data_IF_828424222852
#
_entry.id   IF_828424222852
#
_cell.length_a   1.000
_cell.length_b   1.000
_cell.length_c   1.000
_cell.angle_alpha   90.00
_cell.angle_beta   90.00
_cell.angle_gamma   90.00
#
_symmetry.space_group_name_H-M   'P 1'
#
loop_
_entity.id
_entity.type
_entity.pdbx_description
1 polymer ?
#
# COMPACT_ATOMS: atom_id res chain seq x y z
N UNK A 1 -14.37 -31.35 -64.94
CA UNK A 1 -15.78 -29.56 -64.65
C UNK A 1 -16.30 -30.88 -63.55
N UNK A 2 -16.35 -30.62 -62.36
CA UNK A 2 -17.15 -30.39 -61.69
C UNK A 2 -18.11 -31.20 -61.05
N UNK A 3 -18.35 -31.32 -59.53
CA UNK A 3 -17.27 -31.23 -58.13
C UNK A 3 -18.20 -31.37 -57.21
N UNK A 4 -17.21 -31.85 -56.10
CA UNK A 4 -17.71 -32.50 -55.35
C UNK A 4 -18.85 -32.17 -54.16
N UNK A 5 -19.29 -32.85 -53.27
CA UNK A 5 -20.28 -32.78 -52.15
C UNK A 5 -19.81 -33.76 -50.97
N UNK A 6 -18.68 -33.80 -50.29
CA UNK A 6 -18.80 -34.52 -48.93
C UNK A 6 -19.06 -33.88 -47.62
N UNK A 7 -20.32 -34.10 -47.17
CA UNK A 7 -20.21 -33.28 -45.77
C UNK A 7 -19.63 -34.22 -44.17
N UNK A 8 -18.10 -33.37 -44.13
CA UNK A 8 -17.30 -33.88 -43.00
C UNK A 8 -18.11 -32.49 -41.72
N UNK A 9 -19.09 -32.57 -40.82
CA UNK A 9 -19.45 -31.86 -39.69
C UNK A 9 -17.93 -32.22 -38.73
N UNK A 10 -17.49 -31.51 -38.32
CA UNK A 10 -16.43 -31.77 -37.45
C UNK A 10 -15.41 -30.11 -37.09
N UNK A 11 -16.29 -29.23 -35.66
CA UNK A 11 -15.77 -28.47 -35.67
C UNK A 11 -15.91 -28.51 -34.30
N UNK A 12 -14.63 -28.67 -33.65
CA UNK A 12 -14.23 -28.97 -32.36
C UNK A 12 -13.41 -28.01 -32.36
N UNK A 13 -14.08 -26.52 -32.02
CA UNK A 13 -13.37 -25.40 -31.63
C UNK A 13 -13.45 -25.05 -30.05
N UNK A 14 -12.37 -25.89 -29.79
CA UNK A 14 -11.52 -26.04 -28.25
C UNK A 14 -10.55 -24.36 -28.46
N UNK A 15 -11.10 -23.62 -28.02
CA UNK A 15 -10.55 -21.96 -27.88
C UNK A 15 -9.83 -22.13 -26.68
N UNK A 16 -8.86 -22.83 -26.45
CA UNK A 16 -7.88 -23.19 -25.86
C UNK A 16 -6.76 -21.63 -25.61
N UNK A 17 -7.09 -20.77 -24.67
CA UNK A 17 -7.11 -19.68 -24.13
C UNK A 17 -5.67 -20.18 -23.25
N UNK A 18 -4.61 -19.83 -24.45
CA UNK A 18 -2.98 -20.06 -24.24
C UNK A 18 -2.88 -18.86 -22.89
N UNK A 19 -3.00 -19.30 -21.54
CA UNK A 19 -2.20 -18.91 -20.58
C UNK A 19 -0.83 -18.67 -20.75
N UNK A 20 -0.66 -17.37 -20.64
CA UNK A 20 0.52 -16.64 -20.89
C UNK A 20 1.59 -16.86 -20.49
N UNK A 21 2.48 -17.78 -20.24
CA UNK A 21 2.73 -18.25 -18.99
C UNK A 21 4.14 -16.85 -18.59
N UNK A 22 4.12 -16.67 -17.06
CA UNK A 22 4.61 -15.59 -16.63
C UNK A 22 6.25 -15.84 -15.92
N UNK A 23 6.60 -15.13 -17.26
CA UNK A 23 8.28 -15.47 -17.23
C UNK A 23 8.62 -14.35 -15.94
N UNK A 24 9.10 -14.81 -14.88
CA UNK A 24 9.98 -14.09 -14.02
C UNK A 24 11.89 -14.25 -13.86
N UNK A 25 11.83 -13.76 -13.55
CA UNK A 25 14.01 -13.67 -13.52
C UNK A 25 13.87 -14.79 -12.38
N UNK A 26 15.33 -15.24 -11.94
CA UNK A 26 16.03 -15.69 -10.71
C UNK A 26 15.67 -15.21 -9.58
N UNK A 27 14.84 -13.38 -9.15
CA UNK A 27 14.90 -12.98 -8.47
C UNK A 27 12.85 -12.71 -7.92
N UNK A 28 12.45 -13.36 -8.97
CA UNK A 28 10.84 -12.94 -9.78
C UNK A 28 10.50 -12.16 -9.84
N UNK A 29 11.38 -11.53 -10.70
CA UNK A 29 10.83 -10.33 -10.98
C UNK A 29 9.94 -10.67 -12.74
N UNK A 30 9.82 -9.66 -13.69
CA UNK A 30 9.32 -9.76 -14.78
C UNK A 30 10.39 -8.91 -15.92
N UNK A 31 10.61 -9.87 -16.22
CA UNK A 31 12.30 -9.56 -16.78
C UNK A 31 12.37 -7.84 -17.89
N UNK A 32 13.22 -7.34 -17.98
CA UNK A 32 13.24 -6.46 -18.56
C UNK A 32 14.95 -6.05 -19.13
N UNK A 33 15.04 -4.85 -20.39
CA UNK A 33 16.59 -4.76 -20.51
C UNK A 33 16.90 -3.40 -20.16
N UNK A 34 18.76 -3.46 -19.42
CA UNK A 34 19.26 -2.36 -19.09
C UNK A 34 19.37 -2.62 -17.44
N UNK A 35 18.81 -1.52 -16.89
CA UNK A 35 19.07 -1.49 -15.20
C UNK A 35 18.23 -0.46 -14.49
N UNK A 36 17.95 -0.80 -13.38
CA UNK A 36 17.04 -0.32 -12.48
C UNK A 36 17.83 0.21 -11.07
N UNK A 37 17.43 1.30 -10.75
CA UNK A 37 18.37 1.36 -8.96
C UNK A 37 17.48 1.23 -7.69
N UNK A 38 17.40 -0.10 -7.62
CA UNK A 38 16.16 -0.49 -6.52
C UNK A 38 16.61 -0.75 -4.81
N UNK A 39 18.18 0.06 -4.94
CA UNK A 39 18.22 0.65 -3.45
C UNK A 39 17.06 1.82 -2.99
N UNK A 40 17.20 1.39 -1.42
CA UNK A 40 15.97 2.90 -1.36
C UNK A 40 16.76 4.05 -1.83
N UNK A 41 16.12 5.17 -1.71
CA UNK A 41 16.42 6.43 -2.24
C UNK A 41 15.29 7.63 -1.51
N UNK A 42 15.52 8.74 -1.17
CA UNK A 42 15.50 9.39 -0.65
C UNK A 42 15.65 10.86 -1.55
N UNK A 43 14.65 11.96 -1.78
CA UNK A 43 15.05 13.50 -2.37
C UNK A 43 14.08 14.25 -1.45
N UNK A 44 14.78 14.79 -1.29
CA UNK A 44 14.24 15.84 -0.03
C UNK A 44 13.96 17.52 -0.71
N UNK A 45 12.65 17.90 -1.26
CA UNK A 45 12.65 19.37 -1.89
C UNK A 45 12.61 18.51 -3.67
N UNK A 46 12.06 17.44 -3.70
CA UNK A 46 11.99 16.53 -5.08
C UNK A 46 11.08 17.44 -5.58
N UNK A 47 9.99 17.73 -5.05
CA UNK A 47 8.41 18.35 -5.28
C UNK A 47 8.70 20.19 -5.56
N UNK A 48 8.64 20.31 -6.56
CA UNK A 48 9.25 22.01 -6.44
C UNK A 48 7.54 22.63 -6.81
N UNK A 49 7.62 23.13 -5.34
CA UNK A 49 6.52 23.89 -5.24
C UNK A 49 7.08 25.55 -5.37
N UNK A 50 6.52 26.56 -5.76
CA UNK A 50 7.02 27.88 -6.25
C UNK A 50 7.23 28.98 -4.55
N UNK A 51 8.30 29.66 -4.98
CA UNK A 51 8.44 30.18 -4.15
C UNK A 51 7.90 31.26 -3.48
N UNK A 52 8.09 31.80 -2.10
CA UNK A 52 7.15 32.12 -1.11
C UNK A 52 5.68 32.25 -1.06
N UNK A 53 4.85 33.39 -1.32
CA UNK A 53 2.87 32.11 -1.14
C UNK A 53 2.86 31.09 -2.24
N UNK A 54 3.49 31.21 -3.34
CA UNK A 54 3.23 30.73 -4.22
C UNK A 54 3.50 28.59 -3.72
N UNK A 55 3.90 28.64 -2.76
CA UNK A 55 4.51 27.49 -2.29
C UNK A 55 3.36 26.60 -1.80
N UNK A 56 2.65 27.12 -0.43
CA UNK A 56 1.46 26.87 0.01
C UNK A 56 0.13 26.87 -0.87
N UNK A 57 -0.01 27.31 -2.33
CA UNK A 57 -0.77 27.51 -3.08
C UNK A 57 -0.64 26.27 -3.74
N UNK A 58 0.39 25.79 -4.33
CA UNK A 58 0.51 24.48 -5.28
C UNK A 58 0.48 23.58 -4.36
N UNK A 59 0.84 23.47 -2.93
CA UNK A 59 0.42 22.45 -1.45
C UNK A 59 -1.04 22.59 -1.90
N UNK A 60 -1.81 23.10 -1.79
CA UNK A 60 -3.13 22.64 -1.49
C UNK A 60 -4.13 22.44 -2.57
N UNK A 61 -3.34 23.26 -4.00
CA UNK A 61 -3.78 22.36 -5.10
C UNK A 61 -3.64 20.91 -5.13
N UNK A 62 -2.31 20.51 -4.92
CA UNK A 62 -2.11 19.25 -4.78
C UNK A 62 -2.78 18.60 -4.20
N UNK A 63 -2.77 18.88 -2.69
CA UNK A 63 -3.85 18.21 -1.37
C UNK A 63 -5.40 18.19 -1.80
N UNK A 64 -6.13 19.40 -2.54
CA UNK A 64 -7.08 19.18 -2.92
C UNK A 64 -7.51 17.96 -3.90
N UNK A 65 -6.51 18.10 -4.90
CA UNK A 65 -6.61 16.96 -6.27
C UNK A 65 -6.34 15.65 -5.35
N UNK A 66 -5.71 15.44 -4.68
CA UNK A 66 -5.65 14.45 -3.91
C UNK A 66 -6.70 13.79 -2.83
N UNK A 67 -7.65 15.03 -2.77
CA UNK A 67 -8.64 14.37 -1.72
C UNK A 67 -9.68 13.63 -2.72
N UNK A 68 -9.66 14.74 -3.80
CA UNK A 68 -10.88 14.64 -4.76
C UNK A 68 -10.95 13.18 -5.54
N UNK A 69 -9.75 12.66 -5.67
CA UNK A 69 -9.19 11.17 -5.79
C UNK A 69 -9.41 10.13 -5.38
N UNK A 70 -9.29 10.37 -4.17
CA UNK A 70 -9.51 9.56 -2.79
C UNK A 70 -10.65 9.62 -2.46
N UNK A 71 -11.80 10.58 -2.92
CA UNK A 71 -12.91 10.40 -2.26
C UNK A 71 -13.51 9.44 -3.34
N UNK A 72 -13.49 9.49 -5.11
CA UNK A 72 -14.04 8.95 -5.98
C UNK A 72 -13.57 7.24 -5.62
N UNK A 73 -12.57 7.04 -5.28
CA UNK A 73 -11.95 5.76 -4.66
C UNK A 73 -13.06 4.95 -3.34
N UNK A 74 -13.63 5.85 -2.12
CA UNK A 74 -14.21 5.68 -1.17
C UNK A 74 -15.78 5.55 -1.55
N UNK A 75 -16.16 5.96 -2.86
CA UNK A 75 -17.62 6.02 -3.40
C UNK A 75 -17.65 4.61 -4.25
N UNK A 76 -16.68 4.11 -4.76
CA UNK A 76 -16.84 2.77 -5.13
C UNK A 76 -16.81 1.64 -4.05
N UNK A 77 -16.53 1.66 -3.26
CA UNK A 77 -15.66 0.66 -2.36
C UNK A 77 -17.69 0.61 -1.48
N UNK A 78 -17.96 -1.07 -1.07
CA UNK A 78 -19.26 -1.36 -1.19
C UNK A 78 -18.93 -1.99 0.65
N UNK A 79 -18.18 -1.49 1.11
CA UNK A 79 -17.18 -2.22 2.33
C UNK A 79 -16.56 -1.19 3.07
N UNK A 80 -16.57 -0.07 2.70
CA UNK A 80 -15.80 0.87 3.60
C UNK A 80 -14.20 1.34 4.01
N UNK A 81 -13.24 0.05 3.00
CA UNK A 81 -12.65 -0.89 3.56
C UNK A 81 -12.15 -0.37 1.59
N UNK A 82 -10.91 0.30 1.57
CA UNK A 82 -10.46 0.77 -0.04
C UNK A 82 -10.43 -0.53 -0.98
N UNK A 83 -10.84 -0.88 -1.57
CA UNK A 83 -11.22 -1.95 -3.01
C UNK A 83 -10.01 -1.71 -3.87
N UNK A 84 -8.49 -1.19 -3.42
CA UNK A 84 -7.92 -1.19 -4.23
C UNK A 84 -7.53 -0.48 -5.07
N UNK A 85 -8.12 0.66 -5.70
CA UNK A 85 -8.72 1.26 -6.87
C UNK A 85 -7.44 1.89 -6.76
N UNK A 86 -6.46 1.85 -7.80
CA UNK A 86 -5.10 2.13 -7.89
C UNK A 86 -5.60 3.15 -9.82
N UNK A 87 -4.88 3.46 -10.11
CA UNK A 87 -4.91 4.53 -11.61
C UNK A 87 -3.81 3.97 -12.29
N UNK A 88 -4.07 3.88 -13.22
CA UNK A 88 -2.73 3.72 -14.86
C UNK A 88 -2.66 4.64 -15.36
N UNK A 89 -1.01 4.97 -15.62
CA UNK A 89 -0.75 6.02 -16.89
C UNK A 89 0.02 5.41 -17.48
N UNK A 90 -0.21 4.78 -18.92
CA UNK A 90 1.03 4.09 -19.44
C UNK A 90 1.86 4.95 -20.34
N UNK A 91 3.41 4.53 -20.39
CA UNK A 91 4.48 4.88 -20.24
C UNK A 91 4.55 5.75 -21.75
N UNK A 92 3.93 5.93 -22.40
CA UNK A 92 3.48 7.16 -23.48
C UNK A 92 2.77 7.86 -23.90
N UNK A 93 1.24 7.59 -22.57
CA UNK A 93 0.35 8.40 -23.02
C UNK A 93 0.51 9.68 -22.56
N UNK A 94 -0.04 10.58 -22.67
CA UNK A 94 0.16 11.93 -22.62
C UNK A 94 -0.82 12.14 -21.09
N UNK A 95 -0.04 13.31 -20.46
CA UNK A 95 -0.94 13.68 -19.00
C UNK A 95 -2.40 14.49 -19.53
N UNK A 96 -3.41 13.88 -18.89
CA UNK A 96 -4.48 14.37 -18.46
C UNK A 96 -4.61 15.39 -17.49
N UNK A 97 -4.01 15.79 -16.66
CA UNK A 97 -4.06 16.25 -15.16
C UNK A 97 -2.40 16.55 -14.75
N UNK A 98 -2.75 17.38 -13.72
CA UNK A 98 -1.31 17.27 -12.82
C UNK A 98 -0.69 16.34 -11.89
N UNK A 99 -2.06 15.31 -11.62
CA UNK A 99 -1.14 14.12 -11.05
C UNK A 99 -0.99 13.61 -11.71
N UNK A 100 -1.44 13.09 -12.93
CA UNK A 100 -0.90 12.04 -13.85
C UNK A 100 0.15 12.55 -14.70
N UNK A 101 0.74 14.09 -14.89
CA UNK A 101 2.18 14.25 -15.17
C UNK A 101 2.91 13.79 -14.40
N UNK A 102 2.48 13.90 -12.97
CA UNK A 102 3.45 13.64 -11.81
C UNK A 102 4.10 12.10 -11.70
N UNK A 103 2.69 11.23 -12.03
CA UNK A 103 3.05 9.80 -12.17
C UNK A 103 3.87 9.13 -13.42
N UNK A 104 3.83 10.26 -14.47
CA UNK A 104 4.60 10.25 -15.55
C UNK A 104 5.86 10.50 -15.52
N UNK A 105 6.39 12.01 -14.85
CA UNK A 105 7.57 12.27 -14.54
C UNK A 105 8.41 11.45 -13.41
N UNK A 106 7.81 10.47 -12.51
CA UNK A 106 8.63 9.79 -11.81
C UNK A 106 8.40 8.26 -12.47
N UNK A 107 7.64 7.78 -13.73
CA UNK A 107 7.96 6.55 -14.06
C UNK A 107 9.35 6.75 -14.59
N UNK A 108 9.51 8.27 -16.02
CA UNK A 108 10.13 8.27 -17.12
C UNK A 108 11.92 8.93 -15.86
N UNK A 109 11.80 8.99 -14.96
CA UNK A 109 13.07 9.39 -14.29
C UNK A 109 13.27 8.22 -13.99
N UNK A 110 12.87 7.08 -13.19
CA UNK A 110 13.33 5.63 -12.82
C UNK A 110 13.37 4.98 -13.88
N UNK A 111 12.96 4.74 -14.59
CA UNK A 111 12.95 3.87 -15.87
C UNK A 111 14.22 4.45 -16.94
N UNK A 112 14.93 5.70 -16.60
CA UNK A 112 15.65 6.12 -18.10
C UNK A 112 17.04 5.39 -18.74
N UNK A 113 17.25 4.34 -18.11
CA UNK A 113 18.11 3.63 -18.14
C UNK A 113 17.71 2.16 -18.43
N UNK A 114 16.56 2.06 -18.29
CA UNK A 114 15.77 0.78 -18.79
C UNK A 114 15.23 0.48 -20.22
N UNK A 115 15.04 -0.11 -20.85
CA UNK A 115 14.22 -1.06 -22.11
C UNK A 115 13.70 -1.74 -21.88
N UNK A 116 12.01 -1.51 -22.41
CA UNK A 116 10.95 -2.28 -21.86
C UNK A 116 10.25 -2.01 -23.51
N UNK A 117 8.92 -2.76 -23.60
CA UNK A 117 7.68 -2.59 -23.83
C UNK A 117 7.06 -1.73 -23.38
N UNK A 118 6.35 -0.75 -24.31
CA UNK A 118 5.97 0.71 -23.79
C UNK A 118 4.65 0.47 -23.56
N UNK A 119 3.74 -0.47 -24.48
CA UNK A 119 2.71 -1.31 -24.34
C UNK A 119 2.06 -1.51 -23.35
N UNK A 120 2.88 -2.43 -22.28
CA UNK A 120 2.35 -2.73 -21.15
C UNK A 120 3.64 -2.23 -20.05
N UNK A 121 4.19 -1.05 -20.29
CA UNK A 121 4.57 -0.34 -18.83
C UNK A 121 3.98 0.65 -18.90
N UNK A 122 4.04 1.11 -17.37
CA UNK A 122 3.69 2.68 -16.95
C UNK A 122 3.89 2.75 -15.37
N UNK A 123 3.24 2.90 -15.51
CA UNK A 123 3.07 4.43 -13.75
C UNK A 123 1.45 3.42 -13.09
N UNK A 124 1.34 2.19 -12.16
CA UNK A 124 0.01 2.34 -11.45
C UNK A 124 0.25 3.74 -10.33
N UNK A 125 -0.47 4.22 -10.11
CA UNK A 125 -0.11 5.79 -8.91
C UNK A 125 -1.43 5.42 -8.61
N UNK A 126 -1.48 6.22 -7.07
CA UNK A 126 -2.81 6.48 -6.45
C UNK A 126 -2.51 7.56 -5.03
N UNK A 127 -3.28 7.80 -4.90
CA UNK A 127 -3.44 8.83 -3.89
C UNK A 127 -4.10 8.25 -1.77
N UNK A 128 -3.13 8.34 -0.63
CA UNK A 128 -3.60 7.80 0.48
C UNK A 128 -3.61 9.53 0.82
N UNK A 129 -5.25 9.56 2.18
CA UNK A 129 -5.48 11.03 2.78
C UNK A 129 -6.27 9.86 4.23
N UNK A 130 -5.34 10.11 4.86
CA UNK A 130 -6.19 9.62 6.10
C UNK A 130 -5.28 10.47 7.20
N UNK A 131 -5.98 10.23 8.23
CA UNK A 131 -5.66 10.50 9.55
C UNK A 131 -4.25 10.65 10.06
N UNK A 132 -3.29 11.82 10.69
CA UNK A 132 -2.03 11.25 11.05
C UNK A 132 -1.95 10.62 12.05
N UNK A 133 -3.02 9.61 13.12
CA UNK A 133 -2.95 8.75 13.63
C UNK A 133 -3.23 7.30 13.22
N UNK A 134 -4.19 7.27 11.97
CA UNK A 134 -4.61 6.03 11.03
C UNK A 134 -3.00 5.45 10.75
N UNK A 135 -3.38 4.03 10.85
CA UNK A 135 -2.06 3.21 9.98
C UNK A 135 -1.93 3.20 8.75
N UNK A 136 -1.33 3.45 7.88
CA UNK A 136 -1.75 2.12 6.73
C UNK A 136 -0.02 1.02 7.10
N UNK A 137 -1.40 0.27 6.92
CA UNK A 137 -1.19 -1.48 7.14
C UNK A 137 -0.11 -1.93 6.65
N UNK A 138 0.86 -3.47 7.25
CA UNK A 138 1.96 -3.95 6.15
C UNK A 138 1.40 -4.78 5.07
N UNK A 139 2.17 -4.42 4.00
CA UNK A 139 1.35 -5.15 2.57
C UNK A 139 2.71 -5.01 1.71
N UNK A 140 2.73 -6.00 0.78
CA UNK A 140 3.38 -5.78 -0.37
C UNK A 140 2.39 -5.32 -1.52
N UNK A 141 3.15 -4.30 -2.32
CA UNK A 141 2.84 -3.82 -3.67
C UNK A 141 2.40 -4.86 -4.61
N UNK A 142 1.78 -5.33 -5.04
CA UNK A 142 1.47 -6.64 -6.23
C UNK A 142 0.34 -6.46 -7.04
N UNK A 143 -0.25 -7.27 -7.79
CA UNK A 143 -1.19 -7.56 -8.55
C UNK A 143 -1.84 -8.39 -7.94
N UNK A 144 -2.70 -8.13 -7.23
CA UNK A 144 -3.56 -8.92 -6.90
C UNK A 144 -4.47 -9.68 -7.83
N UNK A 145 -4.79 -9.62 -9.13
CA UNK A 145 -5.53 -10.39 -9.54
C UNK A 145 -4.85 -11.81 -9.81
N UNK A 146 -3.34 -11.66 -10.11
CA UNK A 146 -2.07 -12.68 -10.22
C UNK A 146 -2.31 -13.76 -9.48
N UNK A 147 -2.77 -13.41 -8.14
CA UNK A 147 -2.80 -14.64 -6.71
C UNK A 147 -3.71 -15.90 -7.35
N UNK A 148 -4.50 -15.58 -7.76
CA UNK A 148 -5.51 -16.18 -8.50
C UNK A 148 -4.93 -17.87 -9.34
N UNK A 149 -3.36 -17.41 -10.13
CA UNK A 149 -3.20 -17.78 -10.85
C UNK A 149 -1.60 -18.51 -9.96
N UNK A 150 -1.78 -18.51 -8.76
CA UNK A 150 -0.66 -19.20 -7.67
C UNK A 150 0.30 -18.03 -7.40
N UNK A 151 0.59 -16.55 -8.60
CA UNK A 151 2.08 -15.78 -8.12
C UNK A 151 1.68 -14.71 -7.49
N UNK A 152 2.75 -13.93 -6.85
CA UNK A 152 2.89 -12.56 -6.57
C UNK A 152 3.70 -11.97 -7.45
N UNK A 153 3.18 -11.42 -8.17
CA UNK A 153 3.70 -10.25 -9.15
C UNK A 153 3.95 -8.58 -9.19
N UNK A 154 4.93 -8.38 -8.47
CA UNK A 154 5.24 -6.64 -7.83
C UNK A 154 6.10 -5.78 -8.92
N UNK A 155 5.73 -4.58 -8.94
CA UNK A 155 6.17 -3.31 -9.22
C UNK A 155 7.98 -3.53 -9.44
N UNK A 156 8.13 -3.13 -10.23
CA UNK A 156 9.73 -3.18 -9.88
C UNK A 156 10.34 -2.15 -8.89
N UNK A 157 9.38 -0.65 -8.89
CA UNK A 157 10.05 0.22 -7.81
C UNK A 157 8.13 0.61 -7.39
N UNK A 158 8.48 0.63 -5.53
CA UNK A 158 7.48 1.11 -5.23
C UNK A 158 8.34 2.48 -5.09
N UNK A 159 7.24 3.47 -4.74
CA UNK A 159 7.32 5.30 -4.56
C UNK A 159 6.64 5.60 -3.54
N UNK A 160 6.99 6.62 -2.53
CA UNK A 160 6.39 7.89 -1.63
C UNK A 160 6.37 9.08 -2.00
N UNK A 161 5.53 10.01 -2.55
CA UNK A 161 5.78 11.51 -2.31
C UNK A 161 4.65 12.19 -1.07
N UNK A 162 5.27 12.87 -0.53
CA UNK A 162 4.27 13.64 0.38
C UNK A 162 4.07 14.91 -0.15
N UNK A 163 3.24 15.15 0.56
CA UNK A 163 2.05 16.17 0.27
C UNK A 163 2.00 16.98 1.94
N UNK A 164 1.87 15.96 2.82
CA UNK A 164 1.90 16.45 4.19
C UNK A 164 3.33 16.07 5.06
N UNK A 165 3.40 16.82 6.16
CA UNK A 165 4.32 16.52 6.93
C UNK A 165 4.07 15.70 8.30
N UNK A 166 2.58 15.09 7.86
CA UNK A 166 1.88 14.49 9.07
C UNK A 166 2.07 12.76 9.33
N UNK A 167 1.94 11.86 10.08
CA UNK A 167 1.89 10.54 10.31
C UNK A 167 3.04 9.70 10.76
N UNK A 168 2.91 8.81 11.14
CA UNK A 168 3.84 7.76 10.69
C UNK A 168 4.67 7.88 10.05
N UNK A 169 6.37 7.32 10.25
CA UNK A 169 7.26 6.83 9.22
C UNK A 169 6.42 6.00 8.02
N UNK A 170 6.93 6.05 6.45
CA UNK A 170 7.14 4.81 5.89
C UNK A 170 8.19 4.28 6.53
N UNK A 171 7.67 2.61 6.75
CA UNK A 171 9.29 1.70 7.31
C UNK A 171 8.66 0.92 5.78
N UNK A 172 9.93 0.87 5.55
CA UNK A 172 10.54 -0.71 4.39
C UNK A 172 11.40 -1.49 4.94
N UNK A 173 10.57 -2.73 4.53
CA UNK A 173 11.91 -4.31 5.11
C UNK A 173 12.29 -4.70 4.19
N UNK A 174 13.33 -5.04 4.30
CA UNK A 174 14.14 -6.17 2.97
C UNK A 174 13.43 -7.49 3.01
N UNK A 175 12.28 -7.78 3.42
CA UNK A 175 10.90 -8.67 3.70
C UNK A 175 10.54 -8.77 1.85
N UNK A 176 11.12 -10.16 1.35
CA UNK A 176 10.08 -10.03 -0.10
C UNK A 176 9.17 -10.91 0.16
N UNK A 177 8.01 -10.87 -0.32
CA UNK A 177 6.62 -12.27 -0.58
C UNK A 177 7.56 -13.13 -1.44
N UNK A 178 6.88 -13.88 -1.14
CA UNK A 178 7.18 -15.27 -1.85
C UNK A 178 7.17 -15.76 -2.98
N UNK A 179 7.51 -16.00 -4.56
CA UNK A 179 6.73 -15.87 -5.48
C UNK A 179 5.12 -16.69 -5.63
N UNK A 180 5.78 -17.65 -5.42
CA UNK A 180 4.32 -18.60 -4.86
C UNK A 180 3.26 -18.35 -3.87
N UNK A 181 1.90 -17.99 -4.48
CA UNK A 181 1.13 -17.53 -3.32
C UNK A 181 1.14 -19.15 -2.40
N UNK A 182 1.27 -18.37 -0.77
CA UNK A 182 1.32 -19.50 0.17
C UNK A 182 1.85 -20.20 0.54
N UNK A 183 3.28 -20.01 0.04
CA UNK A 183 4.84 -20.03 0.30
C UNK A 183 4.82 -19.48 1.92
N UNK A 184 5.79 -19.95 2.84
CA UNK A 184 5.77 -19.43 3.83
C UNK A 184 6.80 -18.17 3.81
N UNK A 185 5.93 -17.25 4.80
CA UNK A 185 6.25 -15.91 5.28
C UNK A 185 7.49 -15.11 6.26
N UNK A 186 7.87 -16.80 6.86
CA UNK A 186 8.76 -16.84 7.85
C UNK A 186 10.47 -16.29 7.90
N UNK A 187 11.10 -15.75 7.98
CA UNK A 187 12.22 -15.59 8.02
C UNK A 187 13.06 -14.22 8.76
N UNK A 188 14.23 -13.91 8.86
CA UNK A 188 14.94 -13.01 9.14
C UNK A 188 14.70 -11.61 8.05
N UNK A 189 14.48 -10.46 8.71
CA UNK A 189 14.84 -9.29 8.30
C UNK A 189 15.94 -8.78 8.28
N UNK A 190 16.72 -8.17 7.53
CA UNK A 190 18.44 -7.63 7.93
C UNK A 190 18.70 -6.18 7.50
N UNK A 191 17.33 -5.36 6.94
CA UNK A 191 17.24 -4.46 6.67
C UNK A 191 16.01 -3.59 6.97
N UNK A 192 16.48 -2.47 7.96
CA UNK A 192 14.81 -1.18 7.95
C UNK A 192 15.22 -0.38 7.35
N UNK A 193 14.53 0.59 6.24
CA UNK A 193 14.62 1.68 6.20
C UNK A 193 13.54 2.87 6.51
N UNK A 194 13.06 3.35 7.35
CA UNK A 194 12.43 4.30 7.83
C UNK A 194 12.68 5.87 7.58
N UNK A 195 11.27 6.55 6.37
CA UNK A 195 11.46 7.51 6.26
C UNK A 195 10.50 8.38 6.71
N UNK A 196 10.61 9.76 7.66
CA UNK A 196 9.58 10.56 8.08
C UNK A 196 8.68 11.13 6.95
N UNK A 197 7.10 12.04 7.05
CA UNK A 197 6.62 12.43 6.45
C UNK A 197 7.36 14.22 6.05
N UNK A 198 7.35 14.74 4.83
CA UNK A 198 8.07 15.92 5.28
C UNK A 198 7.46 16.44 3.43
N UNK A 199 7.21 17.53 3.60
CA UNK A 199 5.84 18.11 2.22
C UNK A 199 7.33 18.49 0.96
N UNK A 200 6.72 17.49 -0.17
CA UNK A 200 7.74 17.69 -1.39
C UNK A 200 8.70 16.65 -1.78
N UNK A 201 9.03 15.64 -0.25
CA UNK A 201 9.98 14.63 0.26
C UNK A 201 9.60 13.52 -1.08
N UNK A 202 10.09 13.00 -1.66
CA UNK A 202 9.97 11.54 -2.42
C UNK A 202 11.00 10.30 -2.34
N UNK A 203 10.64 9.13 -2.29
CA UNK A 203 11.38 8.37 -1.88
C UNK A 203 11.00 7.25 -3.06
N UNK A 204 11.66 6.33 -3.01
CA UNK A 204 11.72 4.75 -4.13
C UNK A 204 12.50 3.90 -3.32
N UNK A 205 12.33 2.30 -3.37
CA UNK A 205 12.33 0.96 -2.72
C UNK A 205 11.99 0.33 -4.01
N UNK A 206 12.79 -0.70 -3.85
CA UNK A 206 12.62 -2.33 -4.28
C UNK A 206 10.45 -2.75 -4.41
N UNK A 207 10.18 -2.51 -5.12
CA UNK A 207 8.57 -2.96 -5.01
C UNK A 207 7.98 -4.48 -4.51
N UNK A 208 9.07 -5.19 -4.09
CA UNK A 208 8.56 -6.58 -3.93
C UNK A 208 8.78 -6.75 -1.80
N UNK A 209 9.45 -5.17 -1.46
CA UNK A 209 9.64 -4.87 -0.06
C UNK A 209 8.64 -4.80 0.89
N UNK A 210 8.59 -5.40 2.13
CA UNK A 210 7.45 -5.30 3.01
C UNK A 210 7.69 -4.18 3.48
N UNK A 211 6.18 -3.10 3.14
CA UNK A 211 6.56 -1.92 4.23
C UNK A 211 4.87 -1.54 4.49
N UNK A 212 5.34 -0.73 5.43
CA UNK A 212 3.33 0.20 5.78
C UNK A 212 3.96 1.06 6.64
N UNK A 213 3.46 2.17 6.81
CA UNK A 213 3.32 3.94 8.18
C UNK A 213 2.38 3.46 9.21
N UNK A 214 3.32 2.71 10.59
CA UNK A 214 2.35 2.66 11.50
C UNK A 214 2.37 3.83 12.12
N UNK A 215 1.21 4.42 12.80
CA UNK A 215 1.14 5.47 13.55
C UNK A 215 1.96 5.13 14.67
N UNK A 216 2.01 4.23 15.12
CA UNK A 216 2.75 3.54 16.32
C UNK A 216 3.79 4.46 17.05
N UNK A 217 4.57 4.46 15.44
CA UNK A 217 5.93 4.98 14.99
C UNK A 217 5.79 6.64 15.23
N UNK A 218 4.66 7.39 14.79
CA UNK A 218 4.76 8.50 14.55
C UNK A 218 5.45 9.28 15.88
N UNK A 219 5.58 8.84 17.69
CA UNK A 219 5.95 9.02 18.40
C UNK A 219 7.03 8.99 18.88
N UNK A 220 7.79 8.51 17.85
CA UNK A 220 9.67 8.38 18.37
C UNK A 220 9.91 9.81 18.37
N UNK A 221 9.94 10.93 17.20
CA UNK A 221 10.27 11.51 17.31
C UNK A 221 8.89 12.51 17.93
N UNK A 222 9.77 13.99 18.74
CA UNK A 222 8.59 15.14 19.36
C UNK A 222 8.03 16.11 18.30
N UNK A 223 6.45 16.18 18.76
CA UNK A 223 6.03 17.20 17.84
C UNK A 223 7.07 18.77 17.72
N UNK A 224 6.61 19.01 16.55
CA UNK A 224 6.94 20.33 16.53
C UNK A 224 6.08 21.07 17.67
N UNK A 225 6.56 22.18 18.62
CA UNK A 225 6.24 23.14 19.40
C UNK A 225 4.78 23.86 18.91
N UNK A 226 3.68 24.01 19.46
CA UNK A 226 2.42 24.78 18.64
C UNK A 226 1.58 23.29 18.07
N UNK A 227 1.92 22.37 17.42
CA UNK A 227 1.12 21.30 16.45
C UNK A 227 0.42 20.63 17.87
N UNK A 228 -1.03 20.98 17.72
CA UNK A 228 -1.90 20.40 18.40
C UNK A 228 -2.01 19.13 18.08
N UNK A 229 -1.72 18.08 19.15
CA UNK A 229 -2.14 16.63 18.75
C UNK A 229 -3.68 16.67 19.04
N UNK A 230 -4.35 15.94 18.07
CA UNK A 230 -5.31 15.61 17.96
C UNK A 230 -5.44 14.86 19.42
N UNK A 231 -6.90 15.15 20.40
CA UNK A 231 -6.78 14.12 21.44
C UNK A 231 -7.28 12.59 20.73
N UNK A 232 -6.31 11.83 21.31
CA UNK A 232 -6.56 10.65 21.59
C UNK A 232 -7.87 10.38 22.74
N UNK A 233 -9.19 10.63 22.53
CA UNK A 233 -9.77 10.63 23.20
C UNK A 233 -9.80 9.47 23.28
N UNK A 234 -9.72 8.32 24.36
CA UNK A 234 -9.88 6.89 24.68
C UNK A 234 -11.23 6.57 24.97
N UNK A 235 -12.01 6.81 24.03
CA UNK A 235 -13.62 6.58 24.47
C UNK A 235 -14.58 6.61 22.78
N UNK A 236 -14.20 4.61 23.33
CA UNK A 236 -15.41 4.14 22.24
C UNK A 236 -15.97 4.82 21.14
N UNK A 237 -15.35 5.19 20.45
CA UNK A 237 -16.39 5.48 18.73
C UNK A 237 -16.15 4.13 17.79
N UNK A 238 -17.51 3.33 18.17
CA UNK A 238 -17.97 2.58 17.12
C UNK A 238 -18.45 3.39 16.26
N UNK A 239 -18.13 2.97 14.97
CA UNK A 239 -18.63 3.98 13.88
C UNK A 239 -19.39 4.96 13.56
N UNK A 240 -18.48 6.23 13.82
CA UNK A 240 -18.45 7.52 14.00
C UNK A 240 -19.16 7.91 11.94
N UNK A 241 -19.83 7.43 11.06
CA UNK A 241 -19.96 7.72 9.64
C UNK A 241 -20.16 9.40 10.10
N UNK A 242 -19.13 10.31 10.38
CA UNK A 242 -19.38 11.78 10.52
C UNK A 242 -19.75 12.52 8.88
N UNK A 243 -20.32 12.63 8.80
CA UNK A 243 -20.80 13.34 7.38
C UNK A 243 -20.51 14.66 7.61
N UNK A 244 -18.72 14.95 7.63
CA UNK A 244 -18.34 16.20 7.82
C UNK A 244 -19.16 16.42 6.28
N UNK A 245 -20.07 17.30 6.06
CA UNK A 245 -20.02 18.18 4.86
C UNK A 245 -19.19 19.31 4.65
N UNK A 246 -18.08 18.96 4.48
CA UNK A 246 -17.17 19.88 4.19
C UNK A 246 -17.07 20.17 2.82
N UNK A 247 -16.93 21.58 2.39
CA UNK A 247 -17.23 21.98 0.96
C UNK A 247 -16.15 20.84 0.00
N UNK A 248 -16.70 20.46 -1.11
CA UNK A 248 -16.42 19.48 -1.54
C UNK A 248 -15.18 19.80 -2.34
N UNK A 249 -15.10 21.04 -2.02
CA UNK A 249 -13.62 21.47 -3.07
C UNK A 249 -12.80 21.32 -1.93
N UNK A 250 -12.44 21.94 -1.07
CA UNK A 250 -11.57 22.29 0.37
C UNK A 250 -10.10 21.30 0.47
N UNK A 251 -9.42 21.51 0.90
CA UNK A 251 -7.74 20.88 0.58
C UNK A 251 -8.36 20.34 2.52
N UNK A 252 -7.54 18.81 2.43
CA UNK A 252 -7.32 17.91 3.48
C UNK A 252 -6.56 18.98 4.68
N UNK A 253 -7.49 18.69 6.14
CA UNK A 253 -7.24 19.65 7.23
C UNK A 253 -5.76 18.99 7.66
N UNK A 254 -5.20 20.09 8.00
CA UNK A 254 -3.22 20.67 8.85
C UNK A 254 -3.09 18.91 9.77
N UNK A 255 -3.80 18.19 10.02
CA UNK A 255 -3.49 16.96 10.74
C UNK A 255 -3.74 15.42 9.68
N UNK A 256 -4.18 15.82 8.82
CA UNK A 256 -3.89 14.65 7.57
C UNK A 256 -2.61 14.35 7.21
N UNK A 257 -2.26 13.09 6.91
CA UNK A 257 -1.20 12.39 6.38
C UNK A 257 -1.78 11.78 4.68
N UNK A 258 -1.21 13.25 3.55
CA UNK A 258 -1.33 12.94 2.88
C UNK A 258 0.19 12.50 2.00
N UNK A 259 -0.21 11.19 0.99
CA UNK A 259 0.85 11.04 0.16
C UNK A 259 0.35 10.36 -1.33
N UNK A 260 1.50 11.04 -2.18
CA UNK A 260 0.70 10.49 -3.71
C UNK A 260 2.06 9.14 -4.10
N UNK A 261 1.42 8.23 -4.24
CA UNK A 261 2.16 7.28 -5.06
C UNK A 261 2.26 6.76 -6.06
N UNK A 262 3.33 5.89 -6.36
CA UNK A 262 3.71 5.53 -7.66
C UNK A 262 4.11 3.93 -7.81
N UNK A 263 4.07 3.02 -8.58
CA UNK A 263 4.68 1.60 -8.68
C UNK A 263 5.03 1.79 -9.79
N UNK A 264 6.22 1.47 -10.25
CA UNK A 264 7.17 1.33 -11.54
C UNK A 264 6.42 0.05 -12.22
N UNK A 265 6.12 -0.16 -13.33
CA UNK A 265 5.83 -1.50 -13.68
C UNK A 265 6.52 -1.58 -15.31
N UNK A 266 7.90 -2.37 -15.58
CA UNK A 266 8.44 -3.17 -17.00
C UNK A 266 7.86 -4.17 -17.42
N UNK A 267 7.54 -4.36 -18.30
CA UNK A 267 6.34 -5.08 -19.36
C UNK A 267 5.78 -5.83 -18.78
N UNK A 268 4.84 -5.59 -17.88
CA UNK A 268 3.97 -5.81 -17.43
C UNK A 268 2.71 -4.82 -16.79
N UNK A 269 1.59 -4.95 -17.43
CA UNK A 269 0.57 -3.69 -16.57
C UNK A 269 -0.37 -4.26 -16.08
N UNK A 270 -0.37 -4.30 -14.15
CA UNK A 270 -1.28 -4.95 -13.19
C UNK A 270 -2.96 -4.59 -13.70
N UNK A 271 -3.22 -5.64 -13.30
CA UNK A 271 -4.76 -6.27 -14.04
C UNK A 271 -5.88 -4.95 -13.34
N UNK A 272 -5.72 -5.13 -12.24
CA UNK A 272 -6.59 -4.04 -10.93
C UNK A 272 -6.30 -2.30 -11.37
N UNK A 273 -5.61 -2.11 -12.27
CA UNK A 273 -5.17 -0.63 -12.30
C UNK A 273 -5.92 -0.07 -13.51
N UNK A 274 -6.92 0.64 -13.57
CA UNK A 274 -7.09 1.42 -14.87
C UNK A 274 -6.98 3.01 -15.08
N UNK A 275 -7.39 3.71 -16.12
CA UNK A 275 -7.06 4.93 -16.48
C UNK A 275 -7.85 6.07 -15.67
N UNK A 276 -7.59 6.88 -14.83
CA UNK A 276 -9.18 7.94 -14.37
C UNK A 276 -9.70 8.13 -15.01
N UNK A 277 -10.62 8.42 -14.88
CA UNK A 277 -12.02 8.01 -15.06
C UNK A 277 -12.05 9.90 -15.66
N UNK A 278 -12.66 9.97 -16.88
CA UNK A 278 -11.89 11.39 -17.93
C UNK A 278 -13.33 12.70 -17.12
N UNK A 279 -14.06 12.07 -16.92
CA UNK A 279 -14.71 12.61 -15.58
C UNK A 279 -14.32 13.40 -14.28
N UNK A 280 -13.38 12.73 -13.46
CA UNK A 280 -12.86 13.32 -12.71
C UNK A 280 -11.10 13.90 -12.76
N UNK A 281 -10.83 13.50 -14.22
CA UNK A 281 -9.60 14.00 -14.84
C UNK A 281 -9.92 15.81 -15.12
N UNK A 282 -11.34 16.50 -15.24
CA UNK A 282 -12.11 17.57 -16.03
C UNK A 282 -11.92 18.65 -14.46
N UNK A 283 -11.97 17.77 -12.93
CA UNK A 283 -12.03 18.52 -12.14
C UNK A 283 -10.68 19.03 -11.32
N UNK A 284 -9.35 17.90 -12.17
CA UNK A 284 -8.29 18.19 -11.28
C UNK A 284 -7.58 19.24 -12.13
N UNK A 285 -6.73 19.78 -11.13
CA UNK A 285 -5.55 20.78 -11.97
C UNK A 285 -4.44 20.58 -12.89
N UNK A 286 -4.49 21.24 -13.67
CA UNK A 286 -4.07 20.85 -15.09
C UNK A 286 -2.53 21.61 -15.50
N UNK A 287 -1.89 22.31 -14.77
CA UNK A 287 -1.03 22.61 -14.46
C UNK A 287 0.22 21.50 -13.35
N UNK A 288 1.13 21.17 -14.22
CA UNK A 288 1.86 20.34 -13.63
C UNK A 288 2.67 20.46 -11.96
N UNK A 289 2.50 19.30 -11.25
CA UNK A 289 3.69 19.61 -10.19
C UNK A 289 5.36 19.00 -10.69
N UNK A 290 5.83 20.08 -10.71
CA UNK A 290 7.24 19.39 -11.48
C UNK A 290 7.88 19.09 -10.19
N UNK A 291 8.64 17.71 -10.25
CA UNK A 291 9.77 16.81 -9.61
C UNK A 291 11.24 17.15 -10.43
N UNK A 292 12.04 17.20 -9.38
CA UNK A 292 13.48 16.98 -9.49
C UNK A 292 14.01 16.09 -8.19
N UNK A 293 14.20 14.53 -9.06
CA UNK A 293 14.96 13.67 -8.63
C UNK A 293 16.59 13.33 -9.07
N UNK A 294 17.10 14.72 -9.21
CA UNK A 294 18.27 14.85 -9.77
C UNK A 294 19.26 14.96 -8.62
N UNK A 295 20.70 14.17 -8.47
CA UNK A 295 21.74 14.18 -7.18
C UNK A 295 21.82 15.41 -6.19
N UNK A 296 21.24 16.62 -7.00
CA UNK A 296 20.88 17.78 -6.04
C UNK A 296 19.49 17.70 -4.96
N UNK A 297 18.81 17.09 -5.26
CA UNK A 297 17.81 16.56 -3.96
C UNK A 297 18.19 15.11 -3.25
N UNK A 298 18.87 14.21 -3.93
CA UNK A 298 19.30 12.78 -3.17
C UNK A 298 19.77 13.27 -1.93
N UNK A 299 19.53 12.96 -1.23
CA UNK A 299 19.98 12.38 0.38
C UNK A 299 20.01 11.07 0.67
N UNK A 300 21.24 10.67 0.83
CA UNK A 300 21.41 8.93 1.33
C UNK A 300 21.00 9.06 2.83
N UNK A 301 20.37 7.53 3.20
CA UNK A 301 19.66 7.30 4.20
C UNK A 301 20.93 7.56 5.69
N UNK A 302 20.63 8.19 6.64
CA UNK A 302 21.22 8.11 7.69
C UNK A 302 21.41 6.31 8.44
N UNK A 303 22.92 6.06 8.04
CA UNK A 303 22.68 4.83 8.43
C UNK A 303 23.16 4.47 10.58
N UNK A 304 22.17 4.04 10.96
CA UNK A 304 22.56 3.44 12.39
C UNK A 304 22.73 1.98 12.51
N UNK A 305 23.97 2.19 13.10
CA UNK A 305 24.37 0.75 13.66
C UNK A 305 24.30 0.46 15.68
N UNK A 306 23.31 -0.55 15.47
CA UNK A 306 23.14 -0.41 16.91
C UNK A 306 23.62 -1.82 17.15
N UNK A 307 25.17 -1.90 17.86
CA UNK A 307 26.11 -3.16 18.14
C UNK A 307 25.57 -2.94 19.68
N UNK A 308 24.89 -4.50 19.71
CA UNK A 308 24.51 -4.97 21.10
C UNK A 308 25.38 -4.73 22.79
N UNK A 309 26.17 -4.05 22.42
CA UNK A 309 26.89 -3.40 23.55
C UNK A 309 26.68 -2.13 24.11
N UNK A 310 25.88 -1.63 22.89
CA UNK A 310 25.85 -0.03 23.86
C UNK A 310 24.71 -0.02 23.55
N UNK A 311 23.70 -0.20 25.36
CA UNK A 311 23.04 -0.10 25.55
C UNK A 311 22.16 1.00 25.60
N UNK A 312 21.89 1.37 24.15
CA UNK A 312 20.93 2.36 23.34
C UNK A 312 19.69 1.48 24.01
N UNK A 313 18.76 1.92 24.73
CA UNK A 313 17.55 1.45 25.15
C UNK A 313 16.41 1.33 23.58
N UNK A 314 16.54 0.31 23.10
CA UNK A 314 15.91 -0.20 21.57
C UNK A 314 14.15 -0.45 22.05
N UNK A 315 13.57 0.29 21.78
CA UNK A 315 12.22 0.19 21.98
C UNK A 315 11.63 -1.24 20.99
N UNK A 316 11.12 -2.38 21.98
CA UNK A 316 10.44 -2.91 21.00
C UNK A 316 9.08 -2.50 20.36
N UNK A 317 8.73 -3.06 18.85
CA UNK A 317 7.10 -2.44 18.37
C UNK A 317 7.28 -4.19 17.90
N UNK A 318 5.21 -4.21 17.93
CA UNK A 318 5.16 -5.58 17.61
C UNK A 318 3.74 -5.29 16.62
N UNK A 319 3.67 -5.95 15.71
CA UNK A 319 2.58 -6.30 14.74
C UNK A 319 1.91 -7.74 14.81
N UNK A 320 1.08 -8.37 14.85
CA UNK A 320 0.41 -9.12 14.65
C UNK A 320 -0.64 -9.23 13.80
N UNK A 321 -1.13 -10.24 12.85
CA UNK A 321 -1.25 -10.76 11.74
C UNK A 321 -2.28 -12.12 11.60
N UNK A 322 -3.28 -12.56 10.91
CA UNK A 322 -3.88 -13.89 11.02
C UNK A 322 -5.62 -14.16 11.52
N UNK A 323 -6.41 -14.61 11.24
CA UNK A 323 -7.65 -14.67 11.42
C UNK A 323 -8.02 -14.68 12.67
N UNK A 324 -8.72 -14.07 14.29
CA UNK A 324 -8.68 -15.08 14.93
C UNK A 324 -10.23 -15.33 14.45
N UNK A 325 -9.83 -17.01 15.08
CA UNK A 325 -11.20 -18.16 14.72
C UNK A 325 -12.22 -17.42 15.89
N UNK A 326 -13.15 -16.51 15.31
CA UNK A 326 -14.27 -16.10 16.21
C UNK A 326 -15.72 -16.44 15.28
N UNK A 327 -16.28 -17.53 15.65
CA UNK A 327 -17.70 -17.19 15.34
C UNK A 327 -18.08 -15.93 14.93
N UNK A 328 -18.27 -15.04 13.35
CA UNK A 328 -18.72 -14.27 13.68
C UNK A 328 -21.12 -14.75 14.05
N UNK A 329 -21.47 -14.53 15.56
CA UNK A 329 -22.36 -14.55 15.94
C UNK A 329 -22.62 -12.66 15.84
N UNK A 330 -23.24 -12.85 14.21
CA UNK A 330 -24.41 -11.85 14.16
C UNK A 330 -25.47 -12.95 13.72
N UNK A 331 -26.62 -13.22 14.75
CA UNK A 331 -27.33 -13.69 14.94
C UNK A 331 -28.40 -12.24 15.35
N UNK A 332 -28.61 -11.54 13.92
CA UNK A 332 -29.93 -10.49 13.64
C UNK A 332 -31.04 -10.87 13.17
N UNK A 333 -31.38 -11.16 13.89
CA UNK A 333 -32.54 -11.76 13.46
C UNK A 333 -33.90 -10.63 13.13
N UNK A 334 -33.80 -10.16 11.87
CA UNK A 334 -35.48 -9.35 11.49
C UNK A 334 -36.05 -10.34 10.52
N UNK A 335 -36.93 -10.94 11.80
CA UNK A 335 -38.21 -11.56 11.67
C UNK A 335 -39.19 -10.13 10.90
N UNK A 336 -39.18 -9.82 9.62
CA UNK A 336 -40.43 -8.68 9.46
C UNK A 336 -41.76 -9.62 8.15
N UNK A 337 -42.84 -9.76 9.32
CA UNK A 337 -44.24 -10.19 8.80
C UNK A 337 -44.17 -10.17 7.54
N UNK A 338 -44.77 -11.16 6.55
CA UNK A 338 -45.05 -10.95 5.39
C UNK A 338 -46.48 -12.32 5.08
N UNK A 339 -47.50 -12.12 5.80
CA UNK A 339 -48.85 -12.63 5.24
C UNK A 339 -48.95 -12.66 3.40
N UNK A 340 -49.32 -13.52 2.45
CA UNK A 340 -49.70 -14.17 2.03
C UNK A 340 -49.61 -15.57 1.08
N UNK A 341 -50.42 -16.65 1.26
CA UNK A 341 -50.66 -18.14 1.17
C UNK A 341 -50.46 -18.54 -0.49
N UNK A 342 -49.52 -19.24 -0.37
CA UNK A 342 -49.95 -20.62 -1.23
C UNK A 342 -49.28 -22.10 -1.41
N UNK A 343 -49.45 -23.26 -0.50
CA UNK A 343 -49.64 -24.22 -1.10
C UNK A 343 -48.58 -25.03 -0.99
N UNK A 344 -47.72 -25.91 -0.44
CA UNK A 344 -47.69 -27.34 -0.01
C UNK A 344 -46.57 -28.23 -1.01
N UNK A 345 -46.15 -28.43 -0.44
CA UNK A 345 -45.38 -29.89 -0.98
C UNK A 345 -44.03 -30.89 0.28
N UNK A 346 -44.31 -31.41 1.27
CA UNK A 346 -43.75 -32.54 1.81
C UNK A 346 -42.58 -32.85 1.31
N UNK A 347 -41.20 -33.23 1.90
CA UNK A 347 -40.80 -34.32 2.07
C UNK A 347 -39.45 -34.01 3.27
N UNK A 348 -40.02 -35.12 4.29
CA UNK A 348 -38.61 -35.74 5.45
C UNK A 348 -37.22 -36.06 4.79
N UNK A 349 -36.48 -35.84 5.13
CA UNK A 349 -35.20 -36.74 5.18
C UNK A 349 -34.00 -36.55 6.14
N UNK A 350 -34.14 -37.08 7.00
CA UNK A 350 -33.11 -37.36 8.15
C UNK A 350 -31.44 -37.78 7.50
N UNK A 351 -30.59 -37.34 7.72
CA UNK A 351 -29.16 -38.00 7.65
C UNK A 351 -28.15 -36.93 7.85
N UNK A 352 -27.49 -36.99 8.87
CA UNK A 352 -26.57 -38.04 9.61
C UNK A 352 -25.45 -37.97 8.56
N UNK A 353 -24.43 -37.14 8.69
CA UNK A 353 -23.16 -36.88 8.38
C UNK A 353 -22.14 -36.06 9.32
N UNK A 354 -22.02 -37.38 9.87
CA UNK A 354 -20.19 -36.83 10.70
C UNK A 354 -19.64 -36.34 9.98
N UNK A 355 -19.15 -35.25 9.48
CA UNK A 355 -17.91 -34.94 8.94
C UNK A 355 -16.82 -33.94 10.19
N UNK A 356 -15.98 -34.30 10.19
CA UNK A 356 -14.68 -33.86 11.14
C UNK A 356 -14.63 -32.56 10.64
N UNK A 357 -14.66 -31.72 11.73
CA UNK A 357 -13.66 -30.00 11.68
C UNK A 357 -12.86 -30.53 12.04
N UNK A 358 -11.63 -30.58 10.75
CA UNK A 358 -10.36 -30.36 10.64
C UNK A 358 -10.53 -29.26 11.28
N UNK A 359 -9.97 -28.56 11.76
CA UNK A 359 -9.57 -27.41 12.64
C UNK A 359 -8.30 -26.94 11.76
N UNK A 360 -8.23 -26.47 10.71
CA UNK A 360 -7.30 -25.77 10.19
C UNK A 360 -6.39 -24.50 10.76
N UNK A 361 -5.93 -25.07 11.29
CA UNK A 361 -4.83 -24.17 12.37
C UNK A 361 -4.70 -23.12 11.65
N UNK A 362 -5.19 -21.90 11.67
CA UNK A 362 -4.81 -20.71 11.20
C UNK A 362 -3.56 -20.62 12.21
N UNK A 363 -2.53 -19.68 10.62
CA UNK A 363 -1.18 -19.42 11.18
C UNK A 363 -1.29 -18.15 11.61
N UNK A 364 -0.93 -17.83 12.58
CA UNK A 364 -0.64 -16.91 13.40
C UNK A 364 0.69 -16.11 12.98
N UNK A 365 0.82 -14.95 12.46
CA UNK A 365 2.34 -14.50 12.41
C UNK A 365 2.21 -12.96 12.86
N UNK A 366 3.87 -12.62 12.94
CA UNK A 366 4.45 -11.23 13.78
C UNK A 366 5.27 -10.63 13.47
N UNK A 367 5.24 -9.15 12.98
CA UNK A 367 6.34 -8.70 12.81
C UNK A 367 7.02 -7.99 13.83
N UNK A 368 8.16 -7.94 14.12
CA UNK A 368 9.20 -7.40 15.18
C UNK A 368 10.16 -7.03 14.77
N UNK A 369 10.08 -5.28 15.43
CA UNK A 369 10.86 -4.61 15.49
C UNK A 369 11.44 -3.87 16.37
N UNK A 370 12.85 -3.76 16.67
CA UNK A 370 13.88 -3.24 18.13
C UNK A 370 14.61 -2.42 17.39
N UNK A 371 14.06 -1.09 17.71
CA UNK A 371 14.22 0.11 17.04
C UNK A 371 15.23 0.90 18.38
N UNK A 372 16.54 1.55 18.08
CA UNK A 372 17.02 2.64 18.95
C UNK A 372 16.35 4.00 19.20
N UNK A 373 15.33 4.07 19.54
CA UNK A 373 14.43 5.38 20.11
C UNK A 373 15.10 6.32 20.34
N UNK A 374 16.26 6.55 21.31
CA UNK A 374 16.71 7.70 21.39
C UNK A 374 17.88 7.98 20.75
N UNK A 375 18.62 6.90 19.72
CA UNK A 375 19.25 7.55 18.80
C UNK A 375 18.53 7.94 17.28
N UNK A 376 17.53 7.67 17.27
CA UNK A 376 16.64 8.28 16.13
C UNK A 376 15.93 9.31 16.99
N UNK A 377 15.85 9.53 17.87
CA UNK A 377 15.21 11.32 18.36
C UNK A 377 16.78 11.92 18.38
N UNK A 378 17.86 11.54 18.49
CA UNK A 378 18.87 12.71 18.70
C UNK A 378 19.91 13.14 17.85
N UNK A 379 19.17 12.68 16.40
CA UNK A 379 19.73 13.29 15.00
C UNK A 379 18.59 14.57 14.79
N UNK A 380 18.86 15.31 15.42
CA UNK A 380 17.74 16.36 15.58
C UNK A 380 16.91 16.65 14.15
N UNK A 381 16.36 17.58 14.72
CA UNK A 381 15.26 18.61 13.56
C UNK A 381 15.86 19.70 12.08
N UNK A 382 17.57 19.55 12.45
CA UNK A 382 18.30 20.11 11.60
C UNK A 382 18.51 19.40 10.67
N UNK A 383 18.42 18.39 10.63
CA UNK A 383 18.51 17.09 9.60
C UNK A 383 17.05 16.46 9.22
N UNK A 384 16.17 16.83 10.34
CA UNK A 384 14.93 15.42 10.41
C UNK A 384 13.42 16.78 9.93
N UNK A 385 13.24 17.44 9.64
CA UNK A 385 12.02 17.70 8.97
C UNK A 385 12.09 16.86 7.56
N UNK A 386 12.02 15.77 8.21
CA UNK A 386 12.23 14.50 6.68
C UNK A 386 13.14 13.64 6.70
N UNK A 387 13.94 13.36 7.26
CA UNK A 387 14.86 12.37 7.51
C UNK A 387 14.77 10.98 6.78
N UNK A 388 15.63 10.30 6.27
CA UNK A 388 15.76 8.74 6.32
C UNK A 388 16.77 8.42 6.81
N UNK A 389 16.28 6.74 7.21
CA UNK A 389 17.35 6.39 8.27
C UNK A 389 17.34 4.94 7.50
N UNK A 390 18.52 4.28 7.35
CA UNK A 390 18.89 2.74 7.59
C UNK A 390 19.18 2.14 8.37
N UNK A 391 18.54 1.50 9.38
CA UNK A 391 18.69 0.79 10.78
C UNK A 391 19.29 -0.68 10.44
N UNK A 392 20.27 -1.08 10.93
CA UNK A 392 20.98 -2.62 11.05
C UNK A 392 20.83 -2.50 12.08
N UNK A 393 20.37 -4.12 12.48
CA UNK A 393 20.39 -4.22 13.92
C UNK A 393 20.50 -5.91 14.12
N UNK A 394 20.94 -6.77 15.02
CA UNK A 394 21.29 -7.73 15.19
C UNK A 394 20.44 -8.90 14.85
N UNK A 395 20.54 -9.70 14.01
CA UNK A 395 19.89 -10.73 13.81
C UNK A 395 18.70 -11.26 14.85
N UNK A 396 17.73 -11.95 14.63
CA UNK A 396 16.04 -11.41 15.87
C UNK A 396 15.49 -10.63 16.20
N UNK A 397 16.12 -9.20 15.90
CA UNK A 397 15.89 -8.29 15.60
C UNK A 397 14.84 -7.49 14.83
N UNK A 398 14.85 -7.82 13.88
CA UNK A 398 13.73 -7.71 12.98
C UNK A 398 13.42 -8.79 12.07
N UNK A 399 12.02 -9.38 12.65
CA UNK A 399 11.70 -11.29 12.39
C UNK A 399 10.13 -11.25 11.48
N UNK A 400 9.85 -11.83 10.78
CA UNK A 400 8.48 -12.68 10.55
C UNK A 400 8.47 -13.56 11.46
N UNK A 401 7.80 -14.23 11.98
CA UNK A 401 7.63 -15.61 12.63
C UNK A 401 6.13 -16.03 12.87
N UNK A 402 6.04 -17.71 12.42
CA UNK A 402 4.08 -18.24 13.15
C UNK A 402 4.17 -17.74 14.84
N UNK A 403 3.00 -17.47 15.04
CA UNK A 403 2.67 -17.83 16.20
C UNK A 403 2.12 -19.03 16.73
N UNK A 404 2.65 -19.51 17.60
CA UNK A 404 2.52 -20.70 17.99
C UNK A 404 0.46 -21.33 18.83
N UNK A 405 -0.19 -21.94 17.71
CA UNK A 405 -1.55 -22.28 18.46
C UNK A 405 -1.33 -22.20 19.79
N UNK A 406 -1.44 -21.39 20.90
CA UNK A 406 -1.02 -21.26 22.54
C UNK A 406 -0.84 -20.20 22.82
N UNK A 407 -0.07 -19.26 21.98
CA UNK A 407 0.66 -18.16 22.23
C UNK A 407 -0.68 -16.88 22.70
N UNK A 408 -1.57 -17.64 22.99
CA UNK A 408 -2.60 -16.40 23.45
C UNK A 408 -1.98 -15.42 24.91
N UNK A 409 -1.88 -13.75 24.37
CA UNK A 409 -1.47 -12.95 24.99
C UNK A 409 -2.93 -12.96 25.64
N UNK A 410 -3.06 -13.01 26.92
CA UNK A 410 -4.14 -12.82 28.06
C UNK A 410 -4.31 -11.28 27.80
N UNK A 411 -4.76 -10.82 26.74
CA UNK A 411 -5.09 -9.11 27.72
C UNK A 411 -7.10 -9.08 27.88
N UNK A 412 -7.22 -9.84 28.90
CA UNK A 412 -8.35 -9.27 29.12
C UNK A 412 -8.52 -7.99 29.66
N UNK A 413 -9.37 -6.83 28.87
CA UNK A 413 -9.72 -5.57 29.51
C UNK A 413 -11.25 -6.18 29.96
N UNK A 414 -11.33 -5.65 31.47
CA UNK A 414 -12.29 -5.95 32.05
C UNK A 414 -12.71 -3.59 31.68
N UNK A 415 -14.10 -3.93 31.23
CA UNK A 415 -15.23 -2.90 31.37
C UNK A 415 -14.44 -1.55 30.42
N UNK A 416 -15.62 -1.61 29.80
CA UNK A 416 -16.39 -0.18 29.65
C UNK A 416 -18.27 -0.84 29.60
#
# INVERSE_FOLDING_TARGET
MDRSDSNGCGSDDGSSSSAEELLLDDEGRVPFAGTLDYAFRSYTGALKLSGGGGAERDLQRARRDARSVFRVKEAGSEYGLSAGETYWMAADAEPRCALEALAQAIFKHHTRAARFDRAISGAEWWVQVIGGDDDIGWHWDKDYATEASGFNVHPHLATVTYLSDVGGPTVVLNKRDPVTCGDSLEGTITRCCLSRPAVGKHMCFDGRYLHGAPAALADIWPSKPGQKRPRSDDGDSRGGGGSAQADDDSAPGPDMRVTFLVNVWLNRHPESADPLDDSTVKTLCQDPFPIDLSEATLRAPTVLNVNSSSSARTREFRWEFGEVGGKDDSDDGNESDGEDAHAAAKRDDASDSSDSDGDAKLERHAIVLKLPVLALQEIGEGAVGGGSFEVHLKEGSFETRALAAGDGMVLGIHGA
#
